data_IF_130438818898
#
_entry.id   IF_130438818898
#
_cell.length_a   1.000
_cell.length_b   1.000
_cell.length_c   1.000
_cell.angle_alpha   90.00
_cell.angle_beta   90.00
_cell.angle_gamma   90.00
#
_symmetry.space_group_name_H-M   'P 1'
#
loop_
_entity.id
_entity.type
_entity.pdbx_description
1 polymer ?
#
# COMPACT_ATOMS: atom_id res chain seq x y z
N UNK A 1 9.16 75.05 -29.47
CA UNK A 1 10.41 74.16 -29.15
C UNK A 1 10.06 73.74 -27.71
N UNK A 2 8.65 72.74 -27.73
CA UNK A 2 8.34 72.39 -26.25
C UNK A 2 8.02 70.89 -26.89
N UNK A 3 7.80 69.99 -28.00
CA UNK A 3 7.37 68.95 -27.91
C UNK A 3 8.22 67.66 -28.15
N UNK A 4 9.31 67.80 -28.06
CA UNK A 4 10.42 66.67 -27.90
C UNK A 4 10.85 66.20 -26.32
N UNK A 5 10.18 67.59 -25.14
CA UNK A 5 10.21 67.19 -23.78
C UNK A 5 9.25 65.66 -23.48
N UNK A 6 7.36 65.69 -24.23
CA UNK A 6 6.77 65.22 -23.87
C UNK A 6 6.97 63.65 -24.83
N UNK A 7 7.01 63.99 -25.94
CA UNK A 7 7.52 62.67 -26.44
C UNK A 7 8.77 61.94 -26.35
N UNK A 8 9.68 62.03 -24.99
CA UNK A 8 10.81 61.08 -24.64
C UNK A 8 10.36 61.32 -23.13
N UNK A 9 9.47 61.25 -22.62
CA UNK A 9 8.88 60.89 -21.44
C UNK A 9 7.87 59.80 -21.79
N UNK A 10 7.52 59.78 -22.78
CA UNK A 10 5.63 58.94 -23.24
C UNK A 10 7.16 57.53 -23.55
N UNK A 11 8.04 57.62 -24.10
CA UNK A 11 8.95 55.98 -24.40
C UNK A 11 9.46 55.43 -23.53
N UNK A 12 9.83 56.81 -22.43
CA UNK A 12 10.14 56.26 -20.81
C UNK A 12 9.18 55.64 -20.02
N UNK A 13 8.01 56.06 -20.10
CA UNK A 13 7.00 55.22 -19.74
C UNK A 13 6.33 54.09 -20.44
N UNK A 14 6.28 54.36 -21.65
CA UNK A 14 6.33 53.15 -22.80
C UNK A 14 6.92 51.64 -22.08
N UNK A 15 8.72 51.78 -22.10
CA UNK A 15 9.61 51.22 -21.69
C UNK A 15 9.29 50.49 -20.46
N UNK A 16 8.65 51.52 -19.33
CA UNK A 16 8.33 50.92 -17.63
C UNK A 16 7.26 50.34 -17.75
N UNK A 17 6.45 50.21 -19.35
CA UNK A 17 4.94 48.95 -19.23
C UNK A 17 5.55 48.03 -19.62
N UNK A 18 6.13 47.77 -20.82
CA UNK A 18 6.36 46.81 -21.16
C UNK A 18 7.61 45.82 -20.52
N UNK A 19 8.30 46.80 -19.30
CA UNK A 19 8.87 45.74 -18.04
C UNK A 19 7.94 45.26 -17.15
N UNK A 20 7.04 46.28 -16.90
CA UNK A 20 6.03 45.58 -15.59
C UNK A 20 5.72 44.48 -16.02
N UNK A 21 5.07 44.31 -17.34
CA UNK A 21 3.61 43.58 -18.11
C UNK A 21 5.10 42.53 -18.50
N UNK A 22 6.24 42.09 -18.51
CA UNK A 22 7.47 41.18 -18.26
C UNK A 22 7.51 40.48 -17.47
N UNK A 23 7.57 41.17 -16.54
CA UNK A 23 8.06 40.68 -14.79
C UNK A 23 6.52 40.08 -14.76
N UNK A 24 5.30 40.77 -14.54
CA UNK A 24 4.31 40.48 -14.27
C UNK A 24 3.87 38.96 -14.87
N UNK A 25 3.96 38.78 -16.24
CA UNK A 25 3.83 37.84 -16.85
C UNK A 25 4.92 36.24 -16.19
N UNK A 26 6.48 36.61 -16.36
CA UNK A 26 7.18 35.77 -15.55
C UNK A 26 6.74 35.10 -14.10
N UNK A 27 6.36 36.08 -13.46
CA UNK A 27 5.88 35.37 -11.89
C UNK A 27 4.57 34.58 -12.10
N UNK A 28 3.59 35.11 -13.19
CA UNK A 28 2.60 34.76 -13.36
C UNK A 28 2.56 32.98 -13.39
N UNK A 29 3.87 32.70 -14.46
CA UNK A 29 3.97 31.51 -15.01
C UNK A 29 4.70 31.02 -13.94
N UNK A 30 5.60 31.63 -13.33
CA UNK A 30 6.28 30.59 -12.01
C UNK A 30 5.16 30.28 -11.11
N UNK A 31 3.81 31.05 -10.68
CA UNK A 31 3.22 30.69 -9.73
C UNK A 31 2.47 29.07 -10.51
N UNK A 32 2.01 29.24 -11.77
CA UNK A 32 1.16 28.81 -12.26
C UNK A 32 2.06 26.85 -12.33
N UNK A 33 3.39 27.48 -12.52
CA UNK A 33 4.10 26.01 -12.35
C UNK A 33 4.33 25.55 -11.90
N UNK A 34 4.62 26.26 -10.37
CA UNK A 34 4.54 25.93 -8.90
C UNK A 34 2.81 25.21 -8.19
N UNK A 35 2.05 25.72 -8.94
CA UNK A 35 0.32 25.05 -8.32
C UNK A 35 0.73 23.61 -9.12
N UNK A 36 0.73 23.52 -10.41
CA UNK A 36 0.47 22.52 -11.02
C UNK A 36 1.92 21.27 -10.17
N UNK A 37 3.30 21.57 -10.01
CA UNK A 37 3.84 20.66 -9.42
C UNK A 37 3.67 20.32 -7.79
N UNK A 38 2.95 21.34 -7.25
CA UNK A 38 2.24 20.96 -5.99
C UNK A 38 1.76 19.89 -6.46
N UNK A 39 0.32 19.75 -7.40
CA UNK A 39 -0.74 18.76 -7.38
C UNK A 39 -0.29 17.17 -7.77
N UNK A 40 1.21 17.21 -8.49
CA UNK A 40 1.67 16.31 -9.31
C UNK A 40 2.58 15.30 -7.81
N UNK A 41 2.91 16.48 -6.71
CA UNK A 41 3.56 15.70 -6.00
C UNK A 41 2.51 15.00 -4.91
N UNK A 42 1.28 15.87 -4.60
CA UNK A 42 0.51 14.84 -3.96
C UNK A 42 -0.29 13.79 -4.68
N UNK A 43 -0.17 13.30 -6.01
CA UNK A 43 -0.82 12.65 -6.34
C UNK A 43 0.47 11.36 -6.64
N UNK A 44 2.21 11.88 -7.24
CA UNK A 44 2.94 10.77 -6.49
C UNK A 44 3.64 10.45 -5.30
N UNK A 45 2.64 11.23 -3.77
CA UNK A 45 3.01 10.61 -2.78
C UNK A 45 1.74 9.64 -2.26
N UNK A 46 0.85 9.88 -3.11
CA UNK A 46 -0.40 8.66 -2.70
C UNK A 46 -0.42 7.79 -3.31
N UNK A 47 0.46 7.53 -4.76
CA UNK A 47 0.76 6.23 -5.52
C UNK A 47 2.41 5.56 -4.87
N UNK A 48 2.88 6.62 -4.21
CA UNK A 48 4.32 6.05 -3.07
C UNK A 48 3.95 5.32 -2.35
N UNK A 49 2.68 5.85 -1.19
CA UNK A 49 1.72 5.15 -0.25
C UNK A 49 1.13 3.82 -0.43
N UNK A 50 0.27 3.64 -1.93
CA UNK A 50 -0.06 2.55 -2.24
C UNK A 50 1.09 1.41 -2.60
N UNK A 51 1.71 1.94 -2.96
CA UNK A 51 3.02 0.82 -3.35
C UNK A 51 3.38 0.33 -2.10
N UNK A 52 3.65 1.31 -1.40
CA UNK A 52 4.19 0.57 -0.12
C UNK A 52 3.28 -0.17 0.65
N UNK A 53 2.33 -0.20 0.71
CA UNK A 53 1.47 -1.02 1.53
C UNK A 53 1.04 -2.28 0.72
N UNK A 54 1.05 -2.37 -0.90
CA UNK A 54 1.37 -3.11 -1.54
C UNK A 54 2.43 -4.10 -0.83
N UNK A 55 3.72 -3.55 -1.14
CA UNK A 55 5.06 -4.39 -0.91
C UNK A 55 4.81 -5.03 0.08
N UNK A 56 4.20 -4.47 1.47
CA UNK A 56 3.96 -4.74 2.69
C UNK A 56 3.20 -5.84 3.15
N UNK A 57 1.64 -5.71 2.29
CA UNK A 57 0.93 -6.90 2.06
C UNK A 57 1.60 -8.02 1.39
N UNK A 58 2.95 -7.74 0.60
CA UNK A 58 2.84 -8.97 -0.10
C UNK A 58 3.76 -9.42 0.84
N UNK A 59 4.85 -8.84 1.30
CA UNK A 59 5.90 -9.52 2.65
C UNK A 59 5.48 -10.13 3.81
N UNK A 60 4.20 -9.45 3.99
CA UNK A 60 3.59 -10.30 5.45
C UNK A 60 2.63 -11.66 5.05
N UNK A 61 1.95 -11.69 3.58
CA UNK A 61 1.44 -12.96 3.21
C UNK A 61 2.41 -13.87 2.74
N UNK A 62 3.67 -13.44 2.18
CA UNK A 62 4.95 -14.74 2.10
C UNK A 62 5.40 -14.82 3.02
N UNK A 63 5.62 -14.08 4.45
CA UNK A 63 6.04 -14.43 5.59
C UNK A 63 4.83 -15.42 6.18
N UNK A 64 3.64 -15.72 5.97
CA UNK A 64 2.12 -16.46 6.19
C UNK A 64 2.70 -17.71 5.66
N UNK A 65 2.41 -17.70 4.46
CA UNK A 65 3.44 -19.16 3.48
C UNK A 65 4.07 -19.42 3.97
N UNK A 66 5.39 -19.36 4.15
CA UNK A 66 6.76 -19.58 5.00
C UNK A 66 6.33 -20.43 6.03
N UNK A 67 6.27 -19.56 7.02
CA UNK A 67 5.75 -19.93 8.43
C UNK A 67 4.94 -21.64 8.40
N UNK A 68 3.69 -21.06 7.63
CA UNK A 68 2.61 -22.37 7.71
C UNK A 68 3.16 -23.43 7.11
N UNK A 69 4.52 -23.24 6.39
CA UNK A 69 5.27 -24.55 5.86
C UNK A 69 5.91 -25.52 6.99
N UNK A 70 5.96 -24.69 8.15
CA UNK A 70 6.68 -25.33 9.55
C UNK A 70 5.89 -26.07 10.21
N UNK A 71 4.16 -25.97 10.10
CA UNK A 71 3.58 -26.82 10.78
C UNK A 71 3.72 -27.81 11.68
N UNK A 72 4.51 -28.61 11.53
CA UNK A 72 4.85 -30.28 11.51
C UNK A 72 4.86 -29.89 13.10
N UNK A 73 6.03 -29.34 13.31
CA UNK A 73 6.91 -28.80 14.32
C UNK A 73 6.32 -27.66 14.89
N UNK A 74 5.30 -27.00 14.97
CA UNK A 74 4.58 -26.04 16.09
C UNK A 74 3.88 -26.69 17.16
N UNK A 75 4.18 -25.56 18.27
CA UNK A 75 3.77 -25.31 19.33
C UNK A 75 1.81 -24.84 19.11
N UNK A 76 1.31 -24.73 20.82
CA UNK A 76 0.42 -23.84 20.40
C UNK A 76 0.42 -22.47 21.21
N UNK A 77 1.72 -21.58 20.89
CA UNK A 77 2.31 -20.63 21.04
C UNK A 77 2.84 -20.25 19.27
N UNK A 78 3.33 -21.02 18.66
CA UNK A 78 3.35 -20.61 17.61
C UNK A 78 1.63 -20.51 16.37
N UNK A 79 0.92 -21.49 16.61
CA UNK A 79 -0.55 -21.32 16.10
C UNK A 79 -0.98 -20.29 16.59
N UNK A 80 -0.54 -19.25 17.85
CA UNK A 80 -1.34 -18.17 18.50
C UNK A 80 -0.42 -17.27 17.28
N UNK A 81 0.81 -17.15 17.44
CA UNK A 81 1.62 -16.00 16.56
C UNK A 81 1.09 -16.35 15.19
N UNK A 82 1.18 -17.35 14.40
CA UNK A 82 0.73 -17.52 13.40
C UNK A 82 -1.13 -16.44 13.07
N UNK A 83 -1.58 -16.85 14.14
CA UNK A 83 -2.62 -16.01 13.92
C UNK A 83 -3.20 -14.62 13.82
N UNK A 84 -1.88 -14.58 15.12
CA UNK A 84 -1.40 -13.19 15.16
C UNK A 84 -1.45 -12.17 13.81
N UNK A 85 -0.46 -13.18 13.12
CA UNK A 85 -0.10 -12.30 12.05
C UNK A 85 -0.50 -12.56 10.45
N UNK A 86 -1.75 -13.62 10.81
CA UNK A 86 -2.93 -13.30 9.71
C UNK A 86 -3.88 -12.23 9.90
N UNK A 87 -4.20 -11.94 11.41
CA UNK A 87 -5.35 -10.99 11.71
C UNK A 87 -4.44 -9.70 11.11
N UNK A 88 -3.20 -9.52 11.05
CA UNK A 88 -2.70 -8.01 11.05
C UNK A 88 -2.57 -8.07 9.48
N UNK A 89 -2.18 -9.02 8.55
CA UNK A 89 -2.34 -9.17 7.12
C UNK A 89 -3.86 -8.89 6.76
N UNK A 90 -4.71 -9.47 7.17
CA UNK A 90 -6.09 -9.28 6.87
C UNK A 90 -6.47 -7.60 7.02
N UNK A 91 -6.07 -6.96 8.67
CA UNK A 91 -6.07 -5.56 8.44
C UNK A 91 -5.42 -4.96 7.54
N UNK A 92 -4.47 -4.97 6.85
CA UNK A 92 -3.77 -4.52 5.93
C UNK A 92 -4.44 -4.71 4.37
N UNK A 93 -4.65 -5.80 4.12
CA UNK A 93 -5.65 -6.21 2.78
C UNK A 93 -6.82 -5.52 3.09
N UNK A 94 -7.81 -5.33 4.02
CA UNK A 94 -9.02 -4.32 4.42
C UNK A 94 -8.08 -2.61 4.06
N UNK A 95 -7.67 -2.13 4.30
CA UNK A 95 -6.97 -0.89 3.71
C UNK A 95 -6.44 -0.89 2.51
N UNK A 96 -5.73 -1.41 2.07
CA UNK A 96 -5.41 -1.47 0.66
C UNK A 96 -6.75 -2.02 -0.02
N UNK A 97 -7.79 -2.31 -0.20
CA UNK A 97 -9.33 -2.58 -0.37
C UNK A 97 -9.70 -0.92 -0.48
N UNK A 98 -9.77 -0.04 0.24
CA UNK A 98 -10.24 0.98 0.44
C UNK A 98 -9.16 1.70 -0.28
N UNK A 99 -8.29 1.91 -0.20
CA UNK A 99 -7.38 2.80 -0.97
C UNK A 99 -6.63 2.51 -2.41
N UNK A 100 -7.14 1.42 -2.90
CA UNK A 100 -6.78 1.01 -4.37
C UNK A 100 -8.08 0.36 -5.09
N UNK A 101 -9.36 0.63 -4.69
CA UNK A 101 -10.49 0.41 -4.97
C UNK A 101 -10.76 0.53 -6.65
N UNK A 102 -9.45 1.73 -7.38
CA UNK A 102 -9.62 1.76 -8.48
C UNK A 102 -8.72 1.50 -9.42
N UNK A 103 -7.77 0.17 -8.59
CA UNK A 103 -7.09 -0.10 -9.12
C UNK A 103 -7.08 -1.81 -9.00
N UNK A 104 -7.53 -2.47 -7.87
CA UNK A 104 -7.43 -3.57 -7.77
C UNK A 104 -8.78 -4.13 -7.46
N UNK A 105 -9.80 -5.26 -8.06
CA UNK A 105 -11.14 -5.22 -7.77
C UNK A 105 -11.22 -5.63 -6.60
N UNK A 106 -12.09 -5.56 -6.11
CA UNK A 106 -12.33 -5.51 -4.23
C UNK A 106 -12.89 -7.08 -4.31
N UNK A 107 -12.99 -7.79 -5.14
CA UNK A 107 -13.22 -9.50 -4.93
C UNK A 107 -11.83 -9.89 -5.07
N UNK A 108 -10.68 -9.73 -5.73
CA UNK A 108 -9.97 -10.41 -5.49
C UNK A 108 -9.03 -10.11 -4.29
N UNK A 109 -9.07 -9.05 -3.75
CA UNK A 109 -8.57 -8.84 -1.74
C UNK A 109 -9.72 -9.84 -0.94
N UNK A 110 -10.66 -9.64 -1.17
CA UNK A 110 -11.68 -10.59 -0.47
C UNK A 110 -11.30 -12.21 -1.00
N UNK A 111 -11.50 -12.72 -1.79
CA UNK A 111 -10.61 -13.89 -2.49
C UNK A 111 -9.36 -14.36 -1.72
N UNK A 112 -8.38 -12.89 -1.11
CA UNK A 112 -7.14 -13.16 -1.07
C UNK A 112 -7.76 -13.65 0.40
N UNK A 113 -8.43 -12.76 1.59
CA UNK A 113 -8.70 -12.73 2.79
C UNK A 113 -9.44 -14.16 3.27
N UNK A 114 -10.20 -14.74 2.22
CA UNK A 114 -10.81 -15.63 2.33
C UNK A 114 -10.18 -17.00 2.35
N UNK A 115 -8.69 -17.47 1.13
CA UNK A 115 -7.90 -18.34 1.18
C UNK A 115 -6.97 -18.10 2.35
N UNK A 116 -6.69 -16.90 3.38
CA UNK A 116 -6.10 -16.94 4.20
C UNK A 116 -6.97 -17.65 4.98
N UNK A 117 -7.94 -17.72 5.37
CA UNK A 117 -8.88 -17.83 6.35
C UNK A 117 -8.51 -19.72 6.24
N UNK A 118 -9.06 -20.13 5.49
CA UNK A 118 -9.47 -21.51 4.76
C UNK A 118 -7.88 -22.29 5.27
N UNK A 119 -6.69 -21.25 4.47
CA UNK A 119 -5.48 -22.10 5.04
C UNK A 119 -4.98 -22.09 6.77
N UNK A 120 -5.62 -21.01 7.46
CA UNK A 120 -5.50 -21.14 9.11
C UNK A 120 -5.97 -22.99 9.49
N UNK A 121 -7.67 -22.35 8.60
CA UNK A 121 -8.41 -23.65 9.10
C UNK A 121 -7.70 -25.30 9.22
N UNK A 122 -6.88 -25.08 7.90
CA UNK A 122 -6.51 -26.01 7.74
C UNK A 122 -5.03 -26.51 8.03
N UNK A 123 -4.44 -25.67 8.73
CA UNK A 123 -3.12 -25.76 10.00
C UNK A 123 -3.39 -26.26 10.87
N UNK A 124 -4.55 -25.21 11.65
CA UNK A 124 -5.18 -26.17 12.93
C UNK A 124 -5.60 -27.51 12.46
N UNK A 125 -6.51 -28.10 11.56
CA UNK A 125 -6.34 -29.87 11.68
C UNK A 125 -5.47 -29.99 11.70
N UNK A 126 -4.12 -30.11 10.37
CA UNK A 126 -2.97 -30.61 10.81
C UNK A 126 -2.21 -30.82 12.04
N UNK A 127 -2.58 -29.73 12.58
CA UNK A 127 -1.84 -29.50 14.10
C UNK A 127 -2.74 -30.56 14.91
N UNK A 128 -3.96 -30.68 15.33
CA UNK A 128 -4.83 -31.48 15.77
C UNK A 128 -4.08 -32.68 15.57
N UNK A 129 -4.54 -33.13 14.19
CA UNK A 129 -3.75 -34.30 14.42
C UNK A 129 -2.91 -35.26 13.82
N UNK A 130 -1.63 -34.34 14.14
CA UNK A 130 -0.54 -34.42 14.79
C UNK A 130 -0.34 -34.32 16.67
N UNK A 131 -0.89 -33.69 17.07
CA UNK A 131 -1.26 -33.66 18.60
C UNK A 131 -1.97 -34.87 19.32
N UNK A 132 -2.97 -35.09 18.51
CA UNK A 132 -3.52 -36.46 18.90
C UNK A 132 -2.77 -38.11 18.92
N UNK A 133 -2.73 -38.31 20.45
CA UNK A 133 -1.77 -39.29 20.52
C UNK A 133 -2.49 -40.29 19.85
N UNK A 134 -1.56 -40.81 18.71
CA UNK A 134 -2.59 -42.53 18.10
C UNK A 134 -2.81 -43.41 19.36
N UNK A 135 -3.92 -43.53 19.23
CA UNK A 135 -4.16 -44.45 20.13
C UNK A 135 -3.87 -46.11 19.65
N UNK A 136 -3.09 -46.23 19.71
CA UNK A 136 -2.60 -47.55 19.46
C UNK A 136 -3.38 -48.68 20.35
N UNK A 137 -4.41 -49.27 19.42
CA UNK A 137 -5.30 -50.10 20.44
C UNK A 137 -4.22 -51.28 20.14
N UNK A 138 -4.00 -51.69 21.09
CA UNK A 138 -3.32 -52.85 21.31
C UNK A 138 -4.24 -54.06 20.38
N UNK A 139 -3.73 -54.45 19.33
CA UNK A 139 -3.97 -55.73 18.57
C UNK A 139 -3.01 -56.68 19.27
N UNK A 140 -4.08 -57.11 20.41
CA UNK A 140 -3.48 -58.40 21.26
C UNK A 140 -3.74 -59.26 19.96
N UNK A 141 -2.34 -60.12 19.71
CA UNK A 141 -1.97 -61.04 19.37
C UNK A 141 -2.74 -62.28 19.91
N UNK A 142 -3.64 -63.35 19.08
CA UNK A 142 -4.22 -64.27 19.94
C UNK A 142 -3.08 -65.14 19.85
N UNK A 143 -2.27 -65.73 21.43
CA UNK A 143 -1.13 -66.65 21.46
C UNK A 143 -1.78 -68.13 20.96
N UNK A 144 -1.76 -68.97 20.53
CA UNK A 144 -1.47 -70.36 19.90
C UNK A 144 -0.78 -70.77 21.06
#
# INVERSE_FOLDING_TARGET
MVTGKASLQHKVLLGYMVLIMAVCGMVSILLYERSRMCEIKAETSEIRRIRHNINTAHRHITELVTYGESVIVWEDADFREYRRKRLQTDSLLQILKVSCGTFVLPGQIDSLCHLLEVKEVHLLRIMETITRPVSYTHLTLPTI
#
